data_IF_895792240216
#
_entry.id   IF_895792240216
#
_cell.length_a   1.000
_cell.length_b   1.000
_cell.length_c   1.000
_cell.angle_alpha   90.00
_cell.angle_beta   90.00
_cell.angle_gamma   90.00
#
_symmetry.space_group_name_H-M   'P 1'
#
loop_
_entity.id
_entity.type
_entity.pdbx_description
1 polymer ?
#
# COMPACT_ATOMS: atom_id res chain seq x y z
N UNK A 1 -55.11 -34.04 9.73
CA UNK A 1 -54.47 -34.41 8.29
C UNK A 1 -52.96 -34.23 8.87
N UNK A 2 -52.39 -35.41 8.57
CA UNK A 2 -51.23 -36.22 8.87
C UNK A 2 -50.14 -35.16 7.44
N UNK A 3 -49.01 -34.09 8.00
CA UNK A 3 -48.09 -33.70 7.29
C UNK A 3 -46.69 -34.29 7.61
N UNK A 4 -46.20 -35.31 6.52
CA UNK A 4 -44.99 -36.25 6.79
C UNK A 4 -44.06 -35.22 6.73
N UNK A 5 -43.07 -36.03 7.48
CA UNK A 5 -41.30 -35.82 8.01
C UNK A 5 -40.70 -35.35 6.24
N UNK A 6 -39.98 -34.68 6.24
CA UNK A 6 -38.83 -34.21 5.44
C UNK A 6 -37.52 -34.19 6.07
N UNK A 7 -37.16 -34.78 6.68
CA UNK A 7 -35.41 -34.79 7.16
C UNK A 7 -34.55 -35.06 5.85
N UNK A 8 -34.14 -34.16 5.03
CA UNK A 8 -33.08 -33.89 4.36
C UNK A 8 -31.91 -34.11 5.59
N UNK A 9 -31.37 -35.23 5.77
CA UNK A 9 -29.60 -35.19 6.19
C UNK A 9 -28.81 -35.15 5.12
N UNK A 10 -28.44 -34.15 5.02
CA UNK A 10 -27.02 -33.69 4.05
C UNK A 10 -25.78 -34.14 4.52
N UNK A 11 -25.57 -35.02 4.50
CA UNK A 11 -24.42 -35.93 5.06
C UNK A 11 -23.51 -36.18 3.78
N UNK A 12 -22.15 -36.16 3.59
CA UNK A 12 -21.40 -36.29 2.30
C UNK A 12 -21.00 -34.93 1.31
N UNK A 13 -20.13 -35.10 0.93
CA UNK A 13 -18.84 -35.24 1.07
C UNK A 13 -17.58 -34.64 1.51
N UNK A 14 -17.20 -34.73 2.29
CA UNK A 14 -15.38 -34.36 2.38
C UNK A 14 -14.46 -35.02 1.42
N UNK A 15 -14.18 -34.90 -0.17
CA UNK A 15 -13.30 -35.51 -0.82
C UNK A 15 -12.14 -34.25 -0.54
N UNK A 16 -11.07 -34.93 -0.06
CA UNK A 16 -10.31 -34.51 0.05
C UNK A 16 -9.66 -34.71 -1.38
N UNK A 17 -9.17 -33.19 -2.10
CA UNK A 17 -8.28 -32.85 -3.23
C UNK A 17 -6.70 -33.04 -2.85
N UNK A 18 -6.35 -33.89 -1.75
CA UNK A 18 -4.18 -33.97 -2.30
C UNK A 18 -4.41 -34.20 -3.34
N UNK A 19 -4.38 -33.28 -3.93
CA UNK A 19 -3.54 -33.45 -5.66
C UNK A 19 -2.16 -33.43 -5.02
N UNK A 20 -1.07 -34.06 -5.49
CA UNK A 20 0.10 -33.83 -4.95
C UNK A 20 0.47 -33.69 -6.64
N UNK A 21 1.18 -31.84 -6.33
CA UNK A 21 1.92 -31.60 -7.43
C UNK A 21 3.10 -31.09 -7.05
N UNK A 22 3.95 -32.34 -7.52
CA UNK A 22 5.38 -32.38 -7.42
C UNK A 22 6.60 -31.24 -7.66
N UNK A 23 6.67 -31.18 -7.04
CA UNK A 23 8.66 -31.27 -7.09
C UNK A 23 8.57 -29.96 -8.54
N UNK A 24 8.74 -29.13 -8.80
CA UNK A 24 9.03 -28.32 -9.44
C UNK A 24 9.94 -26.67 -8.96
N UNK A 25 10.96 -27.51 -8.36
CA UNK A 25 11.86 -26.77 -7.64
C UNK A 25 13.11 -26.13 -8.35
N UNK A 26 12.44 -25.12 -8.54
CA UNK A 26 13.36 -24.21 -9.27
C UNK A 26 14.47 -23.20 -8.25
N UNK A 27 15.41 -23.94 -8.06
CA UNK A 27 16.80 -22.99 -7.71
C UNK A 27 16.25 -21.94 -8.72
N UNK A 28 16.06 -21.07 -8.37
CA UNK A 28 17.11 -19.81 -8.82
C UNK A 28 18.29 -19.48 -8.52
N UNK A 29 19.13 -20.68 -8.94
CA UNK A 29 20.68 -20.15 -8.47
C UNK A 29 21.07 -18.79 -8.32
N UNK A 30 21.04 -17.66 -7.83
CA UNK A 30 21.71 -16.46 -8.19
C UNK A 30 22.85 -16.73 -8.10
N UNK A 31 23.41 -16.68 -9.57
CA UNK A 31 24.70 -16.34 -9.81
C UNK A 31 25.07 -15.05 -9.96
N UNK A 32 26.30 -15.30 -8.68
CA UNK A 32 27.36 -14.28 -8.18
C UNK A 32 28.16 -13.96 -9.44
N UNK A 33 27.60 -12.96 -10.16
CA UNK A 33 28.64 -12.56 -11.47
C UNK A 33 29.94 -11.70 -10.49
N UNK A 34 31.18 -12.56 -10.96
CA UNK A 34 32.47 -12.74 -10.71
C UNK A 34 33.07 -11.31 -10.88
N UNK A 35 33.71 -10.94 -10.30
CA UNK A 35 34.63 -9.17 -10.02
C UNK A 35 35.25 -9.71 -11.25
N UNK A 36 35.13 -9.10 -12.71
CA UNK A 36 35.59 -9.03 -13.27
C UNK A 36 36.74 -7.77 -13.16
N UNK A 37 37.79 -8.27 -12.27
CA UNK A 37 39.05 -7.22 -12.35
C UNK A 37 39.85 -7.48 -13.79
N UNK A 38 39.90 -5.67 -14.58
CA UNK A 38 40.07 -5.67 -15.52
C UNK A 38 41.47 -4.55 -15.28
N UNK A 39 42.52 -4.31 -15.71
CA UNK A 39 43.84 -4.45 -15.15
C UNK A 39 43.74 -2.14 -15.61
N UNK A 40 44.64 -1.62 -14.87
CA UNK A 40 45.56 -0.80 -15.17
C UNK A 40 45.40 -0.24 -16.25
N UNK A 41 46.05 0.50 -17.08
CA UNK A 41 47.22 1.33 -17.26
C UNK A 41 47.21 2.67 -17.39
N UNK A 42 48.25 3.49 -17.44
CA UNK A 42 48.29 4.47 -18.05
C UNK A 42 48.11 6.33 -17.54
N UNK A 43 49.10 6.54 -17.04
CA UNK A 43 49.40 7.86 -16.62
C UNK A 43 49.92 8.57 -18.06
N UNK A 44 48.81 9.64 -18.32
CA UNK A 44 49.33 10.16 -19.46
C UNK A 44 49.15 12.22 -18.92
N UNK A 45 50.48 12.33 -18.54
CA UNK A 45 51.04 13.69 -18.28
C UNK A 45 50.49 14.50 -19.50
N UNK A 46 49.33 15.36 -19.14
CA UNK A 46 49.19 16.32 -20.35
C UNK A 46 49.17 18.04 -19.39
N UNK A 47 49.87 19.05 -20.23
CA UNK A 47 50.88 20.08 -19.48
C UNK A 47 49.27 21.20 -18.51
N UNK A 48 49.52 21.90 -17.77
CA UNK A 48 49.42 23.15 -17.79
C UNK A 48 48.95 23.96 -18.60
N UNK A 49 47.31 24.22 -18.24
CA UNK A 49 46.93 25.72 -18.83
C UNK A 49 46.04 26.18 -17.75
N UNK A 50 46.65 26.62 -17.07
CA UNK A 50 46.02 27.88 -16.16
C UNK A 50 44.91 28.81 -17.33
N UNK A 51 43.71 28.64 -17.32
CA UNK A 51 42.58 29.43 -17.66
C UNK A 51 41.33 29.91 -16.44
N UNK A 52 41.60 31.39 -16.31
CA UNK A 52 40.25 32.13 -15.74
C UNK A 52 39.26 32.25 -15.51
N UNK A 53 38.23 31.41 -15.08
CA UNK A 53 37.13 31.67 -15.97
C UNK A 53 36.14 33.35 -15.57
N UNK A 54 35.76 33.49 -16.98
CA UNK A 54 34.96 35.08 -16.72
C UNK A 54 33.60 35.16 -15.27
N UNK A 55 33.45 36.34 -15.16
CA UNK A 55 32.14 36.77 -13.91
C UNK A 55 31.31 36.03 -14.08
N UNK A 56 30.73 35.72 -13.35
CA UNK A 56 28.89 35.14 -13.21
C UNK A 56 28.11 35.98 -13.94
N UNK A 57 27.26 35.36 -14.50
CA UNK A 57 25.88 36.32 -15.34
C UNK A 57 24.72 35.74 -14.33
N UNK A 58 24.37 36.76 -13.52
CA UNK A 58 22.87 36.72 -12.56
C UNK A 58 22.10 36.60 -13.72
N UNK A 59 21.32 35.64 -13.58
CA UNK A 59 19.95 35.81 -14.57
C UNK A 59 18.78 35.82 -13.54
N UNK A 60 18.25 36.78 -12.98
CA UNK A 60 17.25 37.41 -12.13
C UNK A 60 16.32 37.13 -13.11
N UNK A 61 15.36 36.09 -12.90
CA UNK A 61 14.46 35.51 -14.18
C UNK A 61 12.67 36.35 -12.50
N UNK A 62 11.64 36.78 -12.97
CA UNK A 62 10.84 37.50 -13.45
C UNK A 62 10.10 36.29 -12.99
N UNK A 63 9.33 36.77 -12.05
CA UNK A 63 7.97 35.70 -11.44
C UNK A 63 6.95 36.04 -12.49
N UNK A 64 6.47 35.66 -13.30
CA UNK A 64 4.98 35.58 -13.63
C UNK A 64 3.85 35.10 -12.94
N UNK A 65 2.69 35.79 -12.58
CA UNK A 65 1.80 35.60 -12.09
C UNK A 65 0.63 35.48 -12.52
N UNK A 66 0.09 33.78 -12.98
CA UNK A 66 -1.21 33.67 -13.80
C UNK A 66 -1.75 33.03 -13.35
N UNK A 67 -2.64 34.06 -12.83
CA UNK A 67 -3.81 33.97 -11.90
C UNK A 67 -5.21 33.32 -13.27
N UNK A 68 -4.80 31.95 -12.47
CA UNK A 68 -5.96 30.81 -13.10
C UNK A 68 -7.32 31.04 -12.65
N UNK A 69 -8.54 32.07 -12.90
CA UNK A 69 -9.91 31.71 -12.52
C UNK A 69 -10.79 30.42 -13.34
N UNK A 70 -10.66 29.84 -11.93
CA UNK A 70 -11.53 28.36 -12.02
C UNK A 70 -12.97 28.56 -11.91
N UNK A 71 -13.40 28.82 -13.03
CA UNK A 71 -15.23 29.14 -13.23
C UNK A 71 -15.71 27.68 -12.24
N UNK A 72 -16.25 27.26 -11.41
CA UNK A 72 -17.30 26.46 -10.91
C UNK A 72 -18.52 26.54 -11.62
N UNK A 73 -18.46 25.63 -12.90
CA UNK A 73 -20.42 25.44 -13.83
C UNK A 73 -20.72 24.16 -12.70
N UNK A 74 -22.05 24.93 -11.75
CA UNK A 74 -22.83 24.49 -10.99
C UNK A 74 -23.88 23.91 -12.09
N UNK A 75 -23.56 22.42 -12.22
CA UNK A 75 -25.04 21.67 -12.97
C UNK A 75 -25.93 21.33 -12.21
N UNK A 76 -27.12 22.07 -11.30
CA UNK A 76 -28.15 21.96 -10.59
C UNK A 76 -29.06 20.95 -11.72
N UNK A 77 -28.97 19.55 -11.60
CA UNK A 77 -29.83 18.45 -12.29
C UNK A 77 -31.20 18.53 -11.15
N UNK A 78 -32.45 19.08 -11.91
CA UNK A 78 -33.98 18.63 -11.14
C UNK A 78 -34.20 16.88 -11.22
N UNK A 79 -33.58 16.42 -10.20
CA UNK A 79 -34.19 15.13 -10.11
C UNK A 79 -35.75 15.27 -10.00
N UNK A 80 -36.60 14.70 -10.90
CA UNK A 80 -38.55 14.29 -10.58
C UNK A 80 -37.85 13.60 -9.12
N UNK A 81 -38.97 13.96 -8.63
CA UNK A 81 -39.23 13.08 -6.95
C UNK A 81 -39.92 11.38 -7.83
N UNK A 82 -39.09 10.62 -6.90
CA UNK A 82 -39.63 9.20 -7.26
C UNK A 82 -40.80 8.77 -6.20
N UNK A 83 -41.58 8.22 -6.99
CA UNK A 83 -42.64 7.65 -6.10
C UNK A 83 -42.16 7.21 -4.42
N UNK A 84 -43.01 7.75 -4.21
CA UNK A 84 -42.84 6.73 -2.26
C UNK A 84 -43.71 5.42 -2.49
N UNK A 85 -42.31 4.16 -2.41
CA UNK A 85 -43.01 3.13 -2.13
C UNK A 85 -42.84 3.09 -0.54
N UNK A 86 -44.28 2.97 -0.17
CA UNK A 86 -44.65 2.35 1.47
C UNK A 86 -44.40 1.07 1.78
N UNK A 87 -43.11 0.66 2.18
CA UNK A 87 -42.49 -0.15 2.42
C UNK A 87 -43.03 -0.48 4.16
N UNK A 88 -44.25 -1.05 4.25
CA UNK A 88 -44.80 -1.68 5.76
C UNK A 88 -43.54 -2.29 6.49
N UNK A 89 -43.21 -2.05 7.56
CA UNK A 89 -42.06 -2.52 8.37
C UNK A 89 -43.11 -3.52 9.01
N UNK A 90 -42.95 -4.83 9.10
CA UNK A 90 -42.79 -6.20 9.54
C UNK A 90 -42.26 -5.87 10.83
N UNK A 91 -42.83 -5.56 11.84
CA UNK A 91 -41.65 -5.63 13.57
C UNK A 91 -41.81 -7.25 13.83
N UNK A 92 -40.78 -7.65 13.19
CA UNK A 92 -40.27 -9.23 13.94
C UNK A 92 -39.95 -9.23 15.37
N UNK A 93 -40.44 -9.20 16.25
CA UNK A 93 -40.02 -9.37 17.73
C UNK A 93 -38.98 -10.03 17.80
N UNK A 94 -37.82 -8.89 18.94
CA UNK A 94 -36.31 -8.99 19.39
C UNK A 94 -35.95 -10.66 19.36
N UNK A 95 -35.18 -11.82 18.92
CA UNK A 95 -34.79 -12.69 19.27
C UNK A 95 -34.57 -12.91 20.53
N UNK A 96 -34.83 -13.26 21.79
CA UNK A 96 -34.38 -13.70 23.02
C UNK A 96 -32.64 -13.88 23.09
N UNK A 97 -32.14 -12.82 24.14
CA UNK A 97 -30.96 -12.44 24.40
C UNK A 97 -30.20 -13.61 24.89
N UNK A 98 -29.48 -14.59 24.18
CA UNK A 98 -28.68 -15.75 25.19
C UNK A 98 -28.01 -14.83 26.15
N UNK A 99 -27.91 -15.48 26.92
CA UNK A 99 -27.06 -15.21 28.39
C UNK A 99 -25.45 -14.82 27.94
N UNK A 100 -25.20 -13.80 27.96
CA UNK A 100 -23.74 -12.83 27.55
C UNK A 100 -22.59 -13.62 28.75
N UNK A 101 -21.80 -15.18 28.45
CA UNK A 101 -21.08 -15.20 29.24
C UNK A 101 -20.12 -14.47 28.90
N UNK A 102 -19.62 -14.16 30.33
CA UNK A 102 -18.79 -13.12 31.15
C UNK A 102 -17.29 -13.44 30.45
N UNK A 103 -16.39 -12.90 29.24
CA UNK A 103 -15.21 -13.08 28.41
C UNK A 103 -14.85 -12.53 29.51
N UNK A 104 -13.98 -12.92 29.61
CA UNK A 104 -12.91 -12.87 31.43
C UNK A 104 -12.13 -11.51 30.87
N UNK A 105 -11.49 -10.38 31.05
CA UNK A 105 -10.65 -9.31 31.11
C UNK A 105 -9.60 -9.46 30.64
N UNK A 106 -9.76 -9.66 29.09
CA UNK A 106 -8.53 -9.68 28.25
C UNK A 106 -7.12 -8.58 28.78
N UNK A 107 -5.96 -9.02 29.74
CA UNK A 107 -5.36 -8.03 30.21
C UNK A 107 -4.77 -7.26 28.77
N UNK A 108 -4.51 -6.00 29.44
CA UNK A 108 -3.84 -5.16 28.33
C UNK A 108 -2.84 -5.99 27.71
N UNK A 109 -2.66 -5.99 26.98
CA UNK A 109 -1.66 -5.95 26.32
C UNK A 109 -0.64 -5.11 26.28
N UNK A 110 0.86 -5.10 26.82
CA UNK A 110 1.44 -4.55 27.06
C UNK A 110 2.26 -3.74 26.09
N UNK A 111 1.64 -2.49 25.90
CA UNK A 111 2.23 -1.67 25.03
C UNK A 111 3.69 -1.77 24.46
N UNK A 112 4.29 -2.55 23.37
CA UNK A 112 5.75 -2.51 23.19
C UNK A 112 6.41 -1.22 23.23
N UNK A 113 7.39 -1.37 24.41
CA UNK A 113 8.20 -0.41 24.43
C UNK A 113 9.05 0.40 23.40
N UNK A 114 8.66 1.36 23.21
CA UNK A 114 9.38 2.57 21.84
C UNK A 114 9.85 2.04 20.55
N UNK A 115 9.62 1.03 20.27
CA UNK A 115 10.32 0.52 18.70
C UNK A 115 10.33 2.35 17.90
N UNK A 116 11.84 2.69 17.57
CA UNK A 116 11.95 3.56 16.79
C UNK A 116 11.38 3.41 15.70
N UNK A 117 10.95 4.37 14.83
CA UNK A 117 10.52 4.80 13.46
C UNK A 117 10.69 3.64 12.70
N UNK A 118 12.47 3.25 12.46
CA UNK A 118 12.77 2.17 11.67
C UNK A 118 12.25 0.49 12.23
N UNK A 119 12.55 0.27 13.16
CA UNK A 119 12.26 -0.99 13.92
C UNK A 119 10.29 -0.85 13.59
N UNK A 120 9.41 -0.16 13.95
CA UNK A 120 7.96 -0.17 13.75
C UNK A 120 7.93 -0.04 12.40
N UNK A 121 9.19 0.21 10.70
CA UNK A 121 8.69 0.09 9.57
C UNK A 121 8.57 -1.07 9.48
N UNK A 122 10.17 -2.00 9.98
CA UNK A 122 10.35 -3.44 9.24
C UNK A 122 9.07 -4.17 10.15
N UNK A 123 8.23 -4.04 11.41
CA UNK A 123 7.48 -4.68 12.01
C UNK A 123 5.97 -4.47 11.51
N UNK A 124 6.03 -3.58 10.81
CA UNK A 124 4.81 -3.18 9.89
C UNK A 124 4.69 -3.64 8.60
N UNK A 125 6.31 -3.97 7.64
CA UNK A 125 6.44 -4.45 6.39
C UNK A 125 6.77 -5.91 6.69
N UNK A 126 6.69 -6.60 7.84
CA UNK A 126 6.72 -7.56 7.67
C UNK A 126 5.28 -8.36 8.19
N UNK A 127 4.45 -7.88 8.94
CA UNK A 127 2.88 -8.24 9.21
C UNK A 127 2.55 -8.10 7.46
N UNK A 128 2.71 -6.98 7.23
CA UNK A 128 2.31 -6.65 5.71
C UNK A 128 2.29 -8.20 4.89
N UNK A 129 3.42 -8.41 4.52
CA UNK A 129 4.20 -9.99 4.06
C UNK A 129 3.52 -10.90 4.73
N UNK A 130 3.70 -10.94 5.53
CA UNK A 130 2.66 -12.23 6.38
C UNK A 130 1.39 -12.20 6.39
N UNK A 131 0.39 -11.00 5.66
CA UNK A 131 -0.88 -11.05 5.25
C UNK A 131 -0.86 -10.95 3.44
N UNK A 132 0.39 -11.68 2.84
CA UNK A 132 0.15 -11.60 1.61
C UNK A 132 -0.19 -11.03 0.50
N UNK A 133 0.99 -9.40 1.37
CA UNK A 133 0.93 -8.34 0.36
C UNK A 133 3.23 -8.17 0.34
N UNK A 134 3.47 -8.51 -0.57
CA UNK A 134 4.62 -8.61 -1.07
C UNK A 134 5.55 -7.42 -2.44
N UNK A 135 6.39 -6.58 -2.01
CA UNK A 135 6.64 -5.59 -3.22
C UNK A 135 7.10 -6.27 -3.77
N UNK A 136 6.69 -6.10 -5.53
CA UNK A 136 7.51 -6.74 -6.71
C UNK A 136 8.95 -6.64 -6.56
N UNK A 137 9.66 -7.59 -7.55
CA UNK A 137 10.95 -7.36 -7.92
C UNK A 137 11.12 -6.41 -8.26
N UNK A 138 12.48 -5.65 -8.01
CA UNK A 138 13.02 -4.00 -8.34
C UNK A 138 12.25 -2.72 -7.83
N UNK A 139 11.32 -3.07 -7.04
CA UNK A 139 10.85 -1.91 -5.80
C UNK A 139 11.79 -1.74 -4.54
N UNK A 140 12.10 -0.47 -4.27
CA UNK A 140 12.40 -0.34 -3.29
C UNK A 140 11.89 0.49 -2.31
N UNK A 141 11.96 0.02 -0.86
CA UNK A 141 11.50 -0.05 0.86
C UNK A 141 11.99 1.51 1.03
N UNK A 142 11.37 2.29 1.15
CA UNK A 142 11.90 3.44 1.95
C UNK A 142 10.83 4.03 3.19
N UNK A 143 11.66 3.43 4.25
CA UNK A 143 10.63 3.58 5.46
C UNK A 143 11.53 3.60 7.01
N UNK A 144 12.08 5.02 7.60
CA UNK A 144 10.88 6.54 7.22
C UNK A 144 11.80 6.49 6.01
N UNK A 145 11.11 7.48 5.47
CA UNK A 145 11.51 8.19 4.67
C UNK A 145 10.14 9.41 4.04
N UNK A 146 10.77 10.32 3.33
CA UNK A 146 10.05 11.36 2.48
C UNK A 146 8.81 11.12 1.27
N UNK A 147 7.69 11.04 1.67
CA UNK A 147 6.45 10.74 0.58
C UNK A 147 5.93 12.64 0.07
N UNK A 148 6.40 12.97 -0.61
CA UNK A 148 6.15 14.09 -1.24
C UNK A 148 5.40 14.18 -2.75
N UNK A 149 4.48 14.40 -2.80
CA UNK A 149 3.66 14.32 -4.25
C UNK A 149 3.52 15.94 -4.64
N UNK A 150 4.45 16.22 -5.49
CA UNK A 150 3.94 17.71 -5.97
C UNK A 150 4.55 18.61 -4.72
N UNK A 151 5.80 18.02 -4.15
CA UNK A 151 5.98 19.02 -3.03
C UNK A 151 5.02 19.38 -1.47
N UNK A 152 3.88 18.60 -1.53
CA UNK A 152 2.81 17.97 -0.66
C UNK A 152 3.34 16.69 0.21
N UNK A 153 3.28 17.04 1.71
CA UNK A 153 3.65 15.64 2.22
C UNK A 153 2.53 14.97 2.26
N UNK A 154 2.89 13.76 2.16
CA UNK A 154 1.68 12.48 2.58
C UNK A 154 2.28 11.84 3.67
N UNK A 155 1.10 10.67 3.26
CA UNK A 155 1.89 9.81 4.36
C UNK A 155 2.23 8.57 4.10
N UNK A 156 2.05 8.12 2.98
CA UNK A 156 2.85 7.28 1.55
C UNK A 156 2.70 7.58 0.30
N UNK A 157 3.96 7.10 -0.20
CA UNK A 157 3.55 7.17 -1.86
C UNK A 157 4.61 5.98 -2.29
N UNK A 158 3.83 5.81 -3.55
CA UNK A 158 4.14 4.79 -4.26
C UNK A 158 4.87 5.55 -6.03
N UNK A 159 6.01 5.58 -6.13
CA UNK A 159 6.72 6.21 -7.58
C UNK A 159 7.12 5.00 -7.89
N UNK A 160 6.26 5.30 -9.24
CA UNK A 160 6.82 4.29 -10.63
C UNK A 160 8.30 4.93 -11.37
N UNK A 161 8.92 4.29 -11.38
CA UNK A 161 10.29 5.19 -12.28
C UNK A 161 10.40 6.27 -12.14
N UNK A 162 10.57 6.94 -11.02
CA UNK A 162 10.89 8.56 -11.28
C UNK A 162 12.48 8.71 -11.08
N UNK A 163 12.49 9.89 -11.87
CA UNK A 163 13.83 10.44 -11.58
C UNK A 163 14.93 9.45 -11.96
N UNK A 164 15.02 8.57 -12.31
CA UNK A 164 15.89 7.69 -13.09
C UNK A 164 16.60 6.87 -11.90
N UNK A 165 15.92 6.48 -10.61
CA UNK A 165 16.26 5.95 -9.60
C UNK A 165 15.20 4.80 -9.27
N UNK A 166 14.91 4.12 -9.90
CA UNK A 166 13.55 3.16 -10.33
C UNK A 166 12.24 3.28 -9.71
N UNK A 167 11.84 2.55 -9.34
CA UNK A 167 10.26 2.51 -8.85
C UNK A 167 10.59 1.92 -7.17
N UNK A 168 9.43 2.54 -6.48
CA UNK A 168 10.04 2.62 -4.94
C UNK A 168 8.72 3.38 -4.07
N UNK A 169 8.34 2.62 -3.21
CA UNK A 169 7.52 2.87 -2.21
C UNK A 169 8.31 3.67 -0.96
N UNK A 170 7.79 5.21 -0.59
CA UNK A 170 8.18 5.91 0.73
C UNK A 170 6.86 6.22 1.74
N UNK A 171 7.26 6.06 3.20
CA UNK A 171 6.37 5.88 4.22
C UNK A 171 6.79 6.89 5.26
N UNK A 172 5.98 8.16 5.61
CA UNK A 172 6.25 9.13 6.85
C UNK A 172 5.64 8.50 7.85
N UNK A 173 6.42 8.26 8.51
CA UNK A 173 6.45 7.78 10.04
C UNK A 173 5.84 8.70 11.26
N UNK A 174 6.71 9.93 10.86
CA UNK A 174 6.15 11.22 11.45
C UNK A 174 5.14 11.75 11.16
N UNK A 175 4.64 11.60 10.24
CA UNK A 175 2.91 12.26 9.82
C UNK A 175 1.84 11.53 10.22
N UNK A 176 2.13 9.65 9.92
CA UNK A 176 1.57 8.88 10.66
C UNK A 176 1.10 8.50 12.32
N UNK A 177 2.16 9.03 12.72
CA UNK A 177 2.06 9.32 14.14
C UNK A 177 2.36 7.87 14.99
N UNK A 178 1.84 7.67 16.12
CA UNK A 178 2.10 6.14 16.81
C UNK A 178 1.11 5.61 16.94
N UNK A 179 0.70 5.23 15.58
CA UNK A 179 -0.62 4.32 15.40
C UNK A 179 0.07 3.39 14.20
N UNK A 180 0.42 1.74 15.05
CA UNK A 180 0.63 0.53 13.64
C UNK A 180 -0.37 0.18 13.06
N UNK A 181 -1.51 0.58 13.62
CA UNK A 181 -2.83 0.05 13.01
C UNK A 181 -2.49 0.89 11.05
N UNK A 182 -2.52 2.12 11.70
CA UNK A 182 -2.39 3.42 10.52
C UNK A 182 -1.00 2.40 9.51
N UNK A 183 0.18 2.53 10.16
CA UNK A 183 1.27 2.60 9.83
C UNK A 183 1.26 1.02 8.74
N UNK A 184 0.69 0.03 9.10
CA UNK A 184 0.39 -1.05 8.61
C UNK A 184 -0.69 -1.32 7.18
N UNK A 185 -1.61 -0.09 7.76
CA UNK A 185 -2.62 0.10 6.58
C UNK A 185 -1.68 0.72 5.32
N UNK A 186 -0.95 1.77 5.65
CA UNK A 186 0.09 2.79 4.61
C UNK A 186 0.89 1.87 3.95
N UNK A 187 1.80 1.14 4.35
CA UNK A 187 2.38 0.29 3.84
C UNK A 187 2.01 -0.60 2.96
N UNK A 188 0.77 -1.35 3.36
CA UNK A 188 0.00 -2.20 2.62
C UNK A 188 -1.06 -1.37 1.80
N UNK A 189 -1.27 -0.23 1.35
CA UNK A 189 -1.76 0.42 0.53
C UNK A 189 -0.65 0.95 -0.19
N UNK A 190 0.29 1.15 -0.29
CA UNK A 190 1.81 1.34 -1.51
C UNK A 190 2.57 0.80 -1.98
N UNK A 191 2.18 -0.65 -1.60
CA UNK A 191 2.58 -2.02 -1.82
C UNK A 191 1.36 -2.31 -3.22
N UNK A 192 0.21 -2.28 -2.91
CA UNK A 192 -0.81 -2.55 -3.62
C UNK A 192 -0.85 -1.26 -4.90
N UNK A 193 -0.70 0.05 -4.85
CA UNK A 193 -0.32 0.79 -5.71
C UNK A 193 0.99 0.33 -6.57
N UNK A 194 1.66 -0.28 -6.20
CA UNK A 194 3.06 -0.69 -6.31
C UNK A 194 2.61 -2.29 -7.80
N UNK A 195 1.76 -3.35 -7.33
CA UNK A 195 1.48 -4.28 -7.76
C UNK A 195 0.71 -4.00 -8.78
N UNK A 196 -0.30 -3.12 -8.64
CA UNK A 196 -1.49 -2.58 -9.90
C UNK A 196 -0.28 -1.93 -10.90
N UNK A 197 0.18 -0.95 -10.15
CA UNK A 197 0.88 -0.60 -11.51
C UNK A 197 1.85 -1.40 -12.08
N UNK A 198 2.71 -2.33 -11.52
CA UNK A 198 3.28 -3.32 -12.46
C UNK A 198 2.65 -4.23 -13.58
N UNK A 199 1.24 -4.75 -13.06
CA UNK A 199 0.15 -5.44 -13.61
C UNK A 199 -0.46 -4.80 -14.64
N UNK A 200 -0.74 -3.97 -14.55
CA UNK A 200 -1.85 -3.04 -15.31
C UNK A 200 -1.26 -1.89 -15.93
N UNK A 201 0.02 -1.21 -15.21
CA UNK A 201 0.57 0.19 -15.29
C UNK A 201 -0.55 1.53 -15.34
N UNK A 202 -1.28 1.26 -14.25
CA UNK A 202 -2.06 1.98 -13.50
C UNK A 202 -2.43 1.97 -12.22
N UNK A 203 -2.75 2.91 -11.14
CA UNK A 203 -3.44 2.19 -10.26
C UNK A 203 -4.38 3.62 -10.00
N UNK A 204 -5.11 3.55 -8.91
CA UNK A 204 -5.86 4.27 -7.91
C UNK A 204 -6.15 4.30 -7.05
N UNK A 205 -5.93 5.01 -6.28
CA UNK A 205 -6.29 5.36 -4.62
C UNK A 205 -7.40 4.41 -3.97
N UNK A 206 -8.42 4.33 -4.54
CA UNK A 206 -9.78 3.34 -4.35
C UNK A 206 -9.50 2.00 -4.01
N UNK A 207 -8.41 1.47 -5.60
CA UNK A 207 -7.98 0.41 -5.65
C UNK A 207 -7.07 -0.05 -4.57
N UNK A 208 -6.44 0.89 -4.56
CA UNK A 208 -4.81 0.59 -3.43
C UNK A 208 -5.75 0.49 -2.34
N UNK A 209 -6.68 1.08 -1.73
CA UNK A 209 -7.17 1.43 -0.03
C UNK A 209 -8.21 -0.25 -0.07
N UNK A 210 -8.81 -0.68 -1.36
CA UNK A 210 -9.83 -1.89 -1.10
C UNK A 210 -8.34 -3.05 -1.18
N UNK A 211 -7.84 -3.18 -1.69
CA UNK A 211 -6.48 -4.13 -1.98
C UNK A 211 -5.90 -4.41 -0.65
N UNK A 212 -5.39 -3.19 0.15
CA UNK A 212 -4.97 -3.30 1.62
C UNK A 212 -6.04 -3.68 2.35
N UNK A 213 -7.45 -3.66 2.22
CA UNK A 213 -8.47 -3.90 3.22
C UNK A 213 -8.87 -5.72 3.28
N UNK A 214 -8.59 -6.24 1.74
CA UNK A 214 -8.49 -7.64 1.42
C UNK A 214 -7.73 -8.48 1.97
N UNK A 215 -6.41 -7.72 2.43
CA UNK A 215 -5.28 -8.55 2.95
C UNK A 215 -4.97 -7.95 4.33
N UNK A 216 -6.63 -7.29 5.38
CA UNK A 216 -7.24 -7.21 6.49
C UNK A 216 -5.91 -6.29 7.25
N UNK A 217 -5.75 -5.25 6.08
CA UNK A 217 -4.95 -4.35 6.92
C UNK A 217 -6.39 -3.18 7.61
N UNK A 218 -6.01 -2.95 8.97
CA UNK A 218 -7.02 -1.62 9.72
C UNK A 218 -7.31 -0.72 9.03
N UNK A 219 -8.35 -0.20 8.43
CA UNK A 219 -8.49 1.20 8.06
C UNK A 219 -8.58 2.22 9.12
N UNK A 220 -8.16 3.18 8.79
CA UNK A 220 -7.23 4.33 9.38
C UNK A 220 -8.42 5.17 10.46
#
# INVERSE_FOLDING_TARGET
MRFSGYTHRLVGSVAAVVGLLALGGATVAWRAGEAAALPPPSVVAVADVVAEPPPSSTSTSTPSTTTSTSTTTSTSTTVKPRPATTTTRVTSAPPATAPRLTQPPVPPVAQPTSSGPAERCAAALQWVAEHGLVLPAGWGFRCPGQALVGGTPRWGMACWNCEGAGSWIAIDVGRIGASDATLRHVIAHEICHALEYTALGLSTELTADLCAALHGAPRP
#
